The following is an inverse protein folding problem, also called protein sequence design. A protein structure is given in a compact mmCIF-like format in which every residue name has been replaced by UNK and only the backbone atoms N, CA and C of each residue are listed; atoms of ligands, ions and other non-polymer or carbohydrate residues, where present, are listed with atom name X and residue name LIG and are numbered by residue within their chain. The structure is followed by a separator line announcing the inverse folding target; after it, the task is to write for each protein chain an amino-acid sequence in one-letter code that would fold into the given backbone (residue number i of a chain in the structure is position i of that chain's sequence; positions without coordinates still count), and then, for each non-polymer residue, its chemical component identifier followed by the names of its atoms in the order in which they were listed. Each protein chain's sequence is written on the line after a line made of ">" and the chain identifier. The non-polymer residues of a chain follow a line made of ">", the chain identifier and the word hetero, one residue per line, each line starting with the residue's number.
data_IF_207044632005
#
_entry.id   IF_207044632005
#
_cell.length_a   1.000
_cell.length_b   1.000
_cell.length_c   1.000
_cell.angle_alpha   90.00
_cell.angle_beta   90.00
_cell.angle_gamma   90.00
#
_symmetry.space_group_name_H-M   'P 1'
#
loop_
_entity.id
_entity.type
_entity.pdbx_description
1 polymer ?
#
# COMPACT_ATOMS: atom_id res chain seq x y z
N UNK A 1 28.20 -52.40 61.92
CA UNK A 1 28.03 -51.56 60.65
C UNK A 1 27.37 -52.04 59.73
N UNK A 2 26.22 -51.87 59.23
CA UNK A 2 25.46 -51.16 58.57
C UNK A 2 25.72 -50.96 56.94
N UNK A 3 25.36 -51.09 55.94
CA UNK A 3 23.99 -50.67 55.66
C UNK A 3 23.52 -51.57 54.19
N UNK A 4 22.00 -52.43 54.32
CA UNK A 4 21.05 -51.62 54.08
C UNK A 4 20.72 -51.70 52.53
N UNK A 5 20.29 -51.75 51.52
CA UNK A 5 19.28 -51.67 50.19
C UNK A 5 19.16 -50.46 49.84
N UNK A 6 18.90 -50.08 48.50
CA UNK A 6 17.99 -49.81 48.29
C UNK A 6 17.83 -49.62 46.38
N UNK A 7 16.77 -49.62 46.13
CA UNK A 7 16.15 -49.27 44.47
C UNK A 7 15.93 -48.32 44.47
N UNK A 8 16.46 -47.93 42.46
CA UNK A 8 15.96 -47.04 42.28
C UNK A 8 15.65 -47.48 40.56
N UNK A 9 14.06 -47.46 40.63
CA UNK A 9 13.59 -47.07 38.72
C UNK A 9 13.70 -45.78 38.83
N UNK A 10 14.09 -44.96 37.38
CA UNK A 10 14.59 -43.71 36.96
C UNK A 10 13.06 -43.38 36.65
N UNK A 11 12.07 -43.06 36.81
CA UNK A 11 10.97 -42.59 36.02
C UNK A 11 11.39 -41.58 34.98
N UNK A 12 10.24 -41.60 33.77
CA UNK A 12 10.37 -40.76 32.97
C UNK A 12 10.15 -39.62 33.50
N UNK A 13 10.81 -38.48 32.98
CA UNK A 13 10.58 -36.54 33.02
C UNK A 13 9.55 -36.63 31.44
N UNK A 14 8.46 -36.72 31.41
CA UNK A 14 7.24 -35.77 30.42
C UNK A 14 7.91 -34.17 30.38
N UNK A 15 8.43 -34.06 29.67
CA UNK A 15 8.49 -32.57 29.35
C UNK A 15 7.33 -32.00 28.49
N UNK A 16 6.46 -31.41 29.23
CA UNK A 16 5.29 -30.79 28.82
C UNK A 16 6.32 -29.24 27.77
N UNK A 17 5.79 -29.53 26.51
CA UNK A 17 6.02 -28.00 25.55
C UNK A 17 4.47 -27.81 26.09
N UNK A 18 4.65 -26.62 26.55
CA UNK A 18 3.22 -25.35 26.46
C UNK A 18 3.38 -24.53 25.22
N UNK A 19 2.52 -25.28 23.97
CA UNK A 19 2.26 -24.72 22.73
C UNK A 19 1.94 -23.00 23.44
N UNK A 20 2.52 -21.96 23.72
CA UNK A 20 2.23 -20.52 23.55
C UNK A 20 1.04 -20.42 22.24
N UNK A 21 0.07 -19.40 22.82
CA UNK A 21 -1.10 -19.60 21.77
C UNK A 21 -0.43 -18.57 20.65
N UNK A 22 -0.45 -19.30 18.95
CA UNK A 22 -0.37 -18.39 18.13
C UNK A 22 -0.91 -16.97 18.35
N UNK A 23 -0.40 -15.87 18.02
CA UNK A 23 -0.29 -14.51 18.25
C UNK A 23 -1.49 -14.27 16.89
N UNK A 24 -2.46 -14.15 16.96
CA UNK A 24 -3.16 -13.49 15.47
C UNK A 24 -2.86 -12.70 15.08
N UNK A 25 -2.10 -12.65 13.58
CA UNK A 25 -1.99 -11.33 12.88
C UNK A 25 -3.00 -10.36 13.10
N UNK A 26 -2.69 -9.48 13.50
CA UNK A 26 -3.50 -8.31 13.46
C UNK A 26 -3.69 -7.99 11.95
N UNK A 27 -5.44 -7.38 11.91
CA UNK A 27 -5.77 -7.22 9.84
C UNK A 27 -5.21 -5.95 9.94
N UNK A 28 -4.42 -5.84 9.01
CA UNK A 28 -4.03 -4.64 8.30
C UNK A 28 -5.09 -3.81 8.42
N UNK A 29 -5.24 -2.55 8.79
CA UNK A 29 -6.16 -1.62 8.33
C UNK A 29 -5.84 0.05 7.24
N UNK A 30 -7.33 -0.22 6.82
CA UNK A 30 -6.49 0.89 5.37
C UNK A 30 -8.03 2.43 5.60
N UNK A 31 -7.33 3.20 5.81
CA UNK A 31 -7.83 4.71 5.79
C UNK A 31 -8.07 5.06 3.77
N UNK A 32 -9.00 5.68 3.57
CA UNK A 32 -8.65 6.69 1.67
C UNK A 32 -9.30 7.66 1.97
N UNK A 33 -8.80 8.71 0.94
CA UNK A 33 -9.80 9.73 0.72
C UNK A 33 -10.38 9.09 -0.45
N UNK A 34 -11.25 9.96 -0.39
CA UNK A 34 -12.14 10.38 -1.98
C UNK A 34 -11.34 9.62 -3.06
N UNK A 35 -12.37 8.82 -4.18
CA UNK A 35 -11.47 8.57 -5.30
C UNK A 35 -11.71 9.95 -6.32
N UNK A 36 -11.04 10.26 -6.78
CA UNK A 36 -10.86 11.74 -7.85
C UNK A 36 -9.87 10.89 -9.28
N UNK A 37 -11.16 11.54 -10.55
CA UNK A 37 -10.32 11.37 -11.47
C UNK A 37 -9.39 12.84 -11.77
N UNK A 38 -8.55 12.37 -12.42
CA UNK A 38 -7.18 13.40 -12.92
C UNK A 38 -7.09 12.80 -14.52
N UNK A 39 -7.50 14.34 -15.08
CA UNK A 39 -8.04 14.55 -16.73
C UNK A 39 -6.32 15.26 -17.32
N UNK A 40 -5.56 14.69 -18.43
CA UNK A 40 -4.93 15.48 -18.93
C UNK A 40 -5.03 15.62 -20.23
N UNK A 41 -5.48 16.56 -20.28
CA UNK A 41 -6.11 17.23 -21.63
C UNK A 41 -4.76 17.05 -23.14
N UNK A 42 -3.86 17.08 -22.99
CA UNK A 42 -2.51 16.87 -23.82
C UNK A 42 -2.30 15.91 -24.22
N UNK A 43 -2.94 14.88 -23.43
CA UNK A 43 -2.76 13.44 -23.69
C UNK A 43 -4.17 12.75 -24.13
N UNK A 44 -5.30 13.64 -23.65
CA UNK A 44 -6.61 13.20 -23.81
C UNK A 44 -6.70 11.71 -22.68
N UNK A 45 -6.03 12.07 -21.29
CA UNK A 45 -6.34 10.70 -20.71
C UNK A 45 -6.91 11.14 -19.34
N UNK A 46 -7.65 9.74 -18.80
CA UNK A 46 -7.65 9.96 -17.59
C UNK A 46 -7.90 8.80 -16.29
N UNK A 47 -7.17 8.88 -15.15
CA UNK A 47 -6.98 8.67 -13.86
C UNK A 47 -8.29 8.10 -12.98
N UNK A 48 -8.55 7.32 -12.65
CA UNK A 48 -9.22 7.46 -10.78
C UNK A 48 -8.40 7.36 -9.92
N UNK A 49 -7.76 7.87 -9.35
CA UNK A 49 -6.85 7.41 -7.96
C UNK A 49 -8.02 7.85 -6.80
N UNK A 50 -6.99 7.00 -6.16
CA UNK A 50 -7.21 7.09 -4.61
C UNK A 50 -6.20 7.17 -4.21
N UNK A 51 -6.25 8.14 -2.67
CA UNK A 51 -4.71 7.99 -1.79
C UNK A 51 -4.93 7.43 -0.28
N UNK A 52 -4.31 6.38 0.22
CA UNK A 52 -4.81 5.93 1.42
C UNK A 52 -3.47 5.65 2.49
N UNK A 53 -3.33 5.56 3.39
CA UNK A 53 -2.65 4.82 4.67
C UNK A 53 -3.05 3.63 5.07
N UNK A 54 -2.15 2.69 5.04
CA UNK A 54 -1.86 1.78 5.39
C UNK A 54 -1.66 1.03 6.82
N UNK A 55 -1.84 0.86 7.82
CA UNK A 55 -1.66 0.40 8.73
C UNK A 55 -1.49 -1.06 9.03
N UNK A 56 -0.26 -1.42 8.99
CA UNK A 56 0.33 -3.24 9.18
C UNK A 56 0.95 -3.04 10.61
N UNK A 57 0.63 -4.48 11.11
CA UNK A 57 1.43 -5.20 12.14
C UNK A 57 1.86 -5.88 12.16
N UNK A 58 3.45 -5.45 12.44
CA UNK A 58 5.02 -6.48 12.70
C UNK A 58 4.67 -7.59 13.80
N UNK A 59 5.33 -8.42 13.66
CA UNK A 59 5.71 -9.57 14.96
C UNK A 59 6.67 -9.09 15.52
N UNK A 60 5.69 -8.27 16.70
CA UNK A 60 6.37 -7.33 17.94
C UNK A 60 5.20 -6.10 18.04
N UNK A 61 4.04 -6.19 17.80
CA UNK A 61 3.07 -5.60 18.24
C UNK A 61 3.15 -4.01 17.72
N UNK A 62 4.23 -3.31 17.01
CA UNK A 62 4.37 -2.13 16.67
C UNK A 62 3.47 -1.97 15.36
N UNK A 63 2.58 -1.14 15.19
CA UNK A 63 1.90 -0.88 13.86
C UNK A 63 2.30 0.29 13.13
N UNK A 64 2.70 0.18 12.18
CA UNK A 64 3.53 1.11 11.13
C UNK A 64 2.42 1.58 10.00
N UNK A 65 2.91 2.47 9.45
CA UNK A 65 1.91 3.22 8.53
C UNK A 65 2.89 3.31 7.07
N UNK A 66 1.98 2.78 6.16
CA UNK A 66 2.67 2.74 4.74
C UNK A 66 1.53 3.82 3.75
N UNK A 67 2.35 4.59 2.91
CA UNK A 67 1.33 5.51 2.13
C UNK A 67 1.01 4.66 0.83
N UNK A 68 -0.07 4.93 0.30
CA UNK A 68 -0.59 4.20 -1.08
C UNK A 68 -0.58 4.83 -1.87
N UNK A 69 -0.89 4.67 -3.23
CA UNK A 69 -2.00 5.07 -4.34
C UNK A 69 -2.60 4.28 -4.83
N UNK A 70 -3.55 4.55 -5.00
CA UNK A 70 -4.05 3.30 -5.84
C UNK A 70 -4.91 4.19 -7.31
N UNK A 71 -4.47 3.19 -8.73
CA UNK A 71 -5.44 3.51 -9.61
C UNK A 71 -6.68 2.38 -9.77
N UNK A 72 -7.85 3.14 -9.94
CA UNK A 72 -9.05 2.05 -10.12
C UNK A 72 -9.54 1.92 -11.78
N UNK A 73 -9.19 2.64 -12.49
CA UNK A 73 -9.43 3.49 -13.42
C UNK A 73 -8.70 3.79 -14.32
N UNK A 74 -8.42 3.49 -15.46
CA UNK A 74 -7.55 4.15 -16.36
C UNK A 74 -8.39 4.17 -17.70
N UNK A 75 -8.69 5.37 -18.51
CA UNK A 75 -8.98 5.71 -20.01
C UNK A 75 -8.54 6.63 -20.29
N UNK A 76 -8.43 6.34 -22.19
CA UNK A 76 -7.76 7.39 -23.08
C UNK A 76 -8.89 7.55 -23.85
N UNK A 77 -9.24 8.85 -24.13
CA UNK A 77 -10.30 9.48 -25.51
C UNK A 77 -9.31 9.06 -26.96
N UNK A 78 -9.97 8.69 -27.56
CA UNK A 78 -9.43 8.05 -28.97
C UNK A 78 -9.69 9.66 -30.20
N UNK A 79 -9.36 9.54 -31.56
CA UNK A 79 -9.26 10.30 -32.17
C UNK A 79 -11.04 10.67 -32.58
N UNK A 80 -11.72 9.77 -32.73
CA UNK A 80 -13.22 9.66 -33.28
C UNK A 80 -13.86 10.31 -31.39
N UNK A 81 -13.27 10.54 -30.30
CA UNK A 81 -13.60 11.31 -29.38
C UNK A 81 -14.63 10.09 -28.50
N UNK A 82 -13.78 8.61 -28.39
CA UNK A 82 -14.69 7.58 -27.55
C UNK A 82 -13.55 7.30 -26.24
N UNK A 83 -14.11 6.89 -25.39
CA UNK A 83 -13.68 7.00 -24.47
C UNK A 83 -13.54 5.13 -24.12
N UNK A 84 -11.96 4.91 -24.19
CA UNK A 84 -11.85 3.59 -24.02
C UNK A 84 -10.88 2.98 -22.95
N UNK A 85 -11.31 2.03 -21.91
CA UNK A 85 -10.08 1.13 -21.43
C UNK A 85 -8.63 0.75 -21.56
N UNK A 86 -7.97 1.79 -20.50
CA UNK A 86 -6.21 1.21 -20.85
C UNK A 86 -6.34 0.06 -20.42
N UNK A 87 -5.60 -0.86 -20.89
CA UNK A 87 -4.99 -2.06 -20.47
C UNK A 87 -4.51 -2.41 -18.79
N UNK A 88 -3.41 -1.24 -19.13
CA UNK A 88 -2.71 -0.98 -17.74
C UNK A 88 -2.57 0.25 -17.08
N UNK A 89 -1.74 0.68 -16.10
CA UNK A 89 -1.37 1.74 -15.51
C UNK A 89 -0.23 1.68 -14.20
N UNK A 90 0.68 2.25 -14.57
CA UNK A 90 1.68 2.35 -13.61
C UNK A 90 1.50 3.80 -13.34
N UNK A 91 1.80 3.98 -11.62
CA UNK A 91 2.19 4.76 -10.92
C UNK A 91 3.37 5.09 -10.43
N UNK A 92 4.31 6.49 -10.12
CA UNK A 92 5.47 6.54 -10.01
C UNK A 92 5.07 7.95 -9.58
N UNK A 93 6.00 8.83 -8.31
CA UNK A 93 5.99 10.02 -7.80
C UNK A 93 7.08 10.43 -6.40
N UNK A 94 6.85 10.96 -5.62
CA UNK A 94 7.01 11.56 -4.49
C UNK A 94 5.54 11.89 -3.31
N UNK A 95 6.40 11.51 -2.45
CA UNK A 95 5.10 11.67 -1.56
C UNK A 95 5.83 12.79 -0.48
N UNK A 96 5.11 13.77 0.39
CA UNK A 96 5.12 13.99 1.82
C UNK A 96 3.66 13.76 2.63
N UNK A 97 4.29 13.09 3.56
CA UNK A 97 3.75 12.81 4.71
C UNK A 97 3.64 13.28 6.19
N UNK A 98 2.70 14.46 6.87
CA UNK A 98 2.63 14.68 8.28
C UNK A 98 1.81 14.34 8.84
N UNK A 99 2.65 13.89 10.16
CA UNK A 99 1.44 13.08 10.99
C UNK A 99 0.52 14.10 11.89
N UNK A 100 -0.24 13.46 13.07
CA UNK A 100 -1.12 14.03 13.74
C UNK A 100 -0.33 15.36 14.92
N UNK A 101 1.40 14.83 15.20
CA UNK A 101 2.29 15.40 16.39
C UNK A 101 2.74 16.44 15.46
N UNK A 102 2.71 16.35 13.69
CA UNK A 102 3.24 17.53 12.96
C UNK A 102 4.85 16.79 12.51
N UNK A 103 5.05 16.02 12.45
CA UNK A 103 6.34 15.38 12.33
C UNK A 103 6.47 14.77 10.69
N UNK A 104 7.30 15.15 9.69
CA UNK A 104 7.56 15.09 8.10
C UNK A 104 8.20 14.28 8.05
N UNK A 105 7.72 13.34 7.00
CA UNK A 105 8.15 12.23 6.49
C UNK A 105 7.94 12.55 4.75
N UNK A 106 9.03 12.17 4.28
CA UNK A 106 9.21 12.32 2.75
C UNK A 106 9.36 10.86 1.77
N UNK A 107 9.12 10.58 1.31
CA UNK A 107 9.60 9.13 0.21
C UNK A 107 9.13 9.31 -1.52
N UNK A 108 9.15 8.31 -2.15
CA UNK A 108 8.78 8.02 -3.35
C UNK A 108 8.14 6.75 -3.85
N UNK A 109 7.07 6.72 -4.51
CA UNK A 109 6.84 5.85 -5.48
C UNK A 109 7.45 5.45 -5.93
N UNK A 110 8.14 4.25 -6.29
CA UNK A 110 8.90 3.73 -7.39
C UNK A 110 7.69 3.05 -8.48
N UNK A 111 8.27 3.35 -9.81
CA UNK A 111 7.36 2.72 -10.74
C UNK A 111 6.88 1.42 -11.00
N UNK A 112 5.68 1.00 -10.17
CA UNK A 112 5.25 -0.36 -10.24
C UNK A 112 4.23 -0.35 -11.41
N UNK A 113 4.52 -1.94 -12.36
CA UNK A 113 3.37 -2.31 -12.92
C UNK A 113 2.55 -2.82 -12.32
N UNK A 114 1.54 -2.02 -11.72
CA UNK A 114 0.28 -2.77 -11.28
C UNK A 114 -0.52 -1.32 -10.80
N UNK A 115 -2.23 -1.92 -10.64
CA UNK A 115 -2.62 -0.90 -10.19
C UNK A 115 -3.27 -0.80 -8.73
N UNK A 116 -1.73 -1.16 -7.76
CA UNK A 116 -1.75 -0.65 -6.62
C UNK A 116 -0.45 -0.66 -6.25
N UNK A 117 0.16 0.63 -5.66
CA UNK A 117 1.42 0.45 -5.04
C UNK A 117 1.37 0.61 -3.55
N UNK A 118 1.91 -0.07 -3.20
CA UNK A 118 2.22 0.01 -1.70
C UNK A 118 3.50 0.30 -1.60
N UNK A 119 3.65 1.92 -1.66
CA UNK A 119 5.63 2.08 -1.68
C UNK A 119 6.06 3.52 -0.63
N UNK A 120 5.85 3.00 0.63
CA UNK A 120 6.50 3.99 1.76
C UNK A 120 7.60 3.30 2.47
N UNK A 121 8.15 3.66 3.17
CA UNK A 121 9.08 3.29 4.52
C UNK A 121 7.62 3.12 5.40
N UNK A 122 7.86 1.85 6.44
CA UNK A 122 6.90 2.44 7.19
C UNK A 122 7.44 3.21 8.64
N UNK A 123 6.28 3.94 8.97
CA UNK A 123 6.20 5.01 9.87
C UNK A 123 4.97 4.66 10.73
N UNK A 124 6.23 5.29 12.31
CA UNK A 124 5.20 4.73 13.46
C UNK A 124 3.99 4.90 13.26
N UNK A 125 2.81 4.28 13.77
CA UNK A 125 1.77 5.00 14.26
C UNK A 125 1.17 5.85 14.99
N UNK A 126 0.61 6.44 14.40
CA UNK A 126 -0.05 7.56 15.51
C UNK A 126 -1.39 7.91 15.18
N UNK A 127 -2.32 7.98 16.07
CA UNK A 127 -3.67 8.00 15.90
C UNK A 127 -4.07 9.79 15.59
N UNK A 128 -4.95 9.99 14.72
CA UNK A 128 -5.63 11.06 14.40
C UNK A 128 -5.11 11.65 13.14
N UNK A 129 -5.56 12.78 12.56
CA UNK A 129 -5.66 13.33 11.58
C UNK A 129 -4.55 13.39 10.78
N UNK A 130 -3.66 12.40 9.93
CA UNK A 130 -2.61 12.72 8.93
C UNK A 130 -2.82 13.76 7.86
N UNK A 131 -2.16 14.23 6.82
CA UNK A 131 -2.07 14.72 5.70
C UNK A 131 -1.02 14.58 4.86
N UNK A 132 -1.39 13.44 3.38
CA UNK A 132 -0.60 13.06 2.82
C UNK A 132 -0.80 13.77 0.96
N UNK A 133 0.59 14.32 0.94
CA UNK A 133 0.72 15.26 -0.45
C UNK A 133 1.50 14.37 -1.08
N UNK A 134 1.00 14.05 -2.47
CA UNK A 134 1.27 13.06 -3.40
C UNK A 134 1.63 14.29 -4.79
N UNK A 135 2.64 14.08 -5.37
CA UNK A 135 2.93 14.15 -6.41
C UNK A 135 3.53 13.30 -7.36
N UNK A 136 2.52 12.37 -8.67
CA UNK A 136 2.06 11.37 -9.15
C UNK A 136 2.56 11.60 -10.63
N UNK A 137 3.17 10.72 -10.89
CA UNK A 137 2.65 10.35 -12.78
C UNK A 137 2.41 8.75 -12.55
N UNK A 138 0.74 9.25 -13.60
CA UNK A 138 0.35 8.04 -13.96
C UNK A 138 0.70 7.97 -15.33
N UNK A 139 1.12 6.86 -15.64
CA UNK A 139 1.56 5.98 -17.26
C UNK A 139 0.31 5.04 -17.41
N UNK A 140 -0.42 5.60 -18.56
CA UNK A 140 -1.14 4.33 -19.23
C UNK A 140 -0.46 4.01 -20.19
N UNK A 141 -0.80 2.47 -20.08
CA UNK A 141 -0.72 1.42 -21.57
C UNK A 141 -1.30 1.29 -22.46
N UNK A 142 -1.93 1.85 -23.56
CA UNK A 142 -2.86 2.26 -24.35
C UNK A 142 -2.56 0.96 -25.41
N UNK A 143 -3.21 -0.35 -25.35
CA UNK A 143 -3.46 -1.02 -27.12
C UNK A 143 -3.96 -0.27 -28.11
N UNK A 144 -3.15 -0.10 -28.97
CA UNK A 144 -4.00 0.70 -30.15
C UNK A 144 -4.12 -0.50 -31.24
N UNK A 145 -5.14 -0.93 -31.38
CA UNK A 145 -5.86 -1.66 -32.76
C UNK A 145 -5.49 -0.97 -33.69
N UNK A 146 -4.23 -0.63 -34.79
CA UNK A 146 -3.95 -0.56 -36.26
C UNK A 146 -3.30 -1.56 -36.77
N UNK A 147 -4.19 -2.34 -37.78
CA UNK A 147 -3.39 -3.62 -38.72
C UNK A 147 -1.85 -4.01 -38.40
N UNK A 148 -1.68 -4.89 -37.67
CA UNK A 148 -0.48 -5.72 -37.92
C UNK A 148 1.05 -5.58 -36.93
N UNK A 149 0.62 -4.36 -36.39
CA UNK A 149 1.90 -4.34 -35.04
C UNK A 149 1.51 -3.72 -33.97
N UNK A 150 1.47 -4.47 -32.70
CA UNK A 150 1.94 -3.63 -31.51
C UNK A 150 2.99 -2.77 -31.17
N UNK A 151 2.01 -1.49 -31.58
CA UNK A 151 2.79 0.06 -31.30
C UNK A 151 2.20 -0.19 -29.78
N UNK A 152 2.63 0.19 -28.91
CA UNK A 152 2.19 0.90 -27.08
C UNK A 152 1.92 2.52 -27.27
N UNK A 153 1.54 3.23 -27.55
CA UNK A 153 1.16 4.71 -27.13
C UNK A 153 1.49 4.42 -25.54
N UNK A 154 2.39 5.25 -24.97
CA UNK A 154 2.56 5.76 -23.65
C UNK A 154 2.30 7.01 -23.00
N UNK A 155 1.98 7.75 -22.34
CA UNK A 155 1.70 8.84 -21.81
C UNK A 155 1.43 9.40 -19.93
N UNK A 156 1.62 10.55 -19.80
CA UNK A 156 1.14 10.33 -18.59
C UNK A 156 0.03 11.75 -18.28
N UNK A 157 -0.26 11.03 -16.93
CA UNK A 157 -1.50 12.02 -16.12
C UNK A 157 -0.31 12.58 -14.80
N UNK A 158 -0.22 13.82 -15.03
CA UNK A 158 0.54 14.83 -13.77
C UNK A 158 -0.65 14.76 -12.44
N UNK A 159 -0.39 14.06 -11.32
CA UNK A 159 -1.22 14.69 -10.09
C UNK A 159 -0.57 15.29 -9.05
N UNK A 160 -1.10 16.46 -8.63
CA UNK A 160 -0.85 17.30 -7.48
C UNK A 160 -1.87 17.52 -6.62
N UNK A 161 -1.77 16.98 -5.48
CA UNK A 161 -3.01 16.95 -4.54
C UNK A 161 -2.94 16.38 -3.04
N UNK A 162 -3.58 17.17 -2.24
CA UNK A 162 -3.32 17.00 -0.39
C UNK A 162 -4.75 16.26 -0.23
N UNK A 163 -4.44 15.35 0.63
CA UNK A 163 -5.64 14.77 1.32
C UNK A 163 -5.41 14.72 3.01
N UNK A 164 -6.45 14.71 3.80
CA UNK A 164 -5.79 14.53 4.98
C UNK A 164 -6.89 13.16 5.22
N UNK A 165 -6.46 11.90 6.07
CA UNK A 165 -6.83 10.70 6.33
C UNK A 165 -6.86 10.31 8.04
N UNK A 166 -7.96 10.40 8.36
CA UNK A 166 -8.05 9.91 9.77
C UNK A 166 -7.96 8.45 10.47
N UNK A 167 -6.93 8.26 11.22
CA UNK A 167 -6.35 7.05 11.64
C UNK A 167 -6.85 6.85 13.09
N UNK A 168 -8.04 5.96 12.81
CA UNK A 168 -8.41 5.89 14.59
C UNK A 168 -8.61 4.93 15.32
N UNK A 169 -7.39 3.64 14.59
CA UNK A 169 -6.66 2.86 15.57
C UNK A 169 -5.27 2.50 15.02
N UNK A 170 -4.21 2.36 16.04
CA UNK A 170 -3.30 1.61 15.76
C UNK A 170 -2.46 0.52 16.75
N UNK A 171 -3.45 0.04 16.96
CA UNK A 171 -3.64 -0.99 18.22
C UNK A 171 -4.28 -3.02 16.96
#
# INVERSE_FOLDING_TARGET
>A
MKLISLTSALAAAAALTALLPAQSASAATRACSDATFEYNSNTNKEVQTQRCLRTEHYQGGEAELAPEALTHWCKYLDSDGEWHNAASCSVQGTYRLTSPSGTRYTGSYPQLADRRVLVGEDYPCETGTWTLRNQLIYTLYVPRYVGSSDVRAIGDVESRKQSQIDITDCS
#
